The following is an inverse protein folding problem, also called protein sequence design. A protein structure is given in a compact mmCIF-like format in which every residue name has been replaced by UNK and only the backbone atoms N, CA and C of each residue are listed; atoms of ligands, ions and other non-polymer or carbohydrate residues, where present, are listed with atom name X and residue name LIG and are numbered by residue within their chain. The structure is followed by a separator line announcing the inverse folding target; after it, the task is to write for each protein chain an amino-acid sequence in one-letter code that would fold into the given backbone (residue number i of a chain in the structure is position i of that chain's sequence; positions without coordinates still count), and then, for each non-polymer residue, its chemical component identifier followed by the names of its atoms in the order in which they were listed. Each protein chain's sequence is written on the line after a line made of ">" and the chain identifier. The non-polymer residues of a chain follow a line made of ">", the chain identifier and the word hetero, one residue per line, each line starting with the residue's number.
data_IF_110617773337
#
_entry.id   IF_110617773337
#
_cell.length_a   1.000
_cell.length_b   1.000
_cell.length_c   1.000
_cell.angle_alpha   90.00
_cell.angle_beta   90.00
_cell.angle_gamma   90.00
#
_symmetry.space_group_name_H-M   'P 1'
#
loop_
_entity.id
_entity.type
_entity.pdbx_description
1 polymer ?
#
# COMPACT_ATOMS: atom_id res chain seq x y z
N UNK A 1 -9.42 45.97 -17.36
CA UNK A 1 -9.76 44.97 -15.81
C UNK A 1 -9.85 43.32 -16.20
N UNK A 2 -8.27 42.69 -16.61
CA UNK A 2 -7.77 41.41 -16.53
C UNK A 2 -7.64 40.99 -15.04
N UNK A 3 -9.09 39.54 -14.94
CA UNK A 3 -8.92 39.13 -13.76
C UNK A 3 -7.55 37.55 -13.95
N UNK A 4 -6.49 37.92 -13.47
CA UNK A 4 -5.68 36.92 -13.90
C UNK A 4 -6.50 35.53 -13.03
N UNK A 5 -6.79 34.57 -13.84
CA UNK A 5 -7.22 33.84 -12.93
C UNK A 5 -5.97 32.75 -12.59
N UNK A 6 -5.72 32.66 -10.84
CA UNK A 6 -4.63 32.10 -10.18
C UNK A 6 -4.82 30.27 -10.76
N UNK A 7 -3.88 29.81 -11.37
CA UNK A 7 -4.56 28.28 -11.70
C UNK A 7 -3.38 27.71 -10.47
N UNK A 8 -4.34 27.23 -9.47
CA UNK A 8 -3.93 26.04 -8.26
C UNK A 8 -2.46 25.22 -8.72
N UNK A 9 -1.28 25.28 -8.78
CA UNK A 9 -0.46 24.91 -9.08
C UNK A 9 0.03 23.65 -7.68
N UNK A 10 -1.02 22.87 -7.82
CA UNK A 10 -0.55 21.63 -6.63
C UNK A 10 0.71 20.75 -7.01
N UNK A 11 1.60 20.53 -6.33
CA UNK A 11 3.31 20.11 -6.61
C UNK A 11 2.97 18.74 -5.95
N UNK A 12 3.47 17.82 -6.59
CA UNK A 12 3.09 16.16 -6.44
C UNK A 12 3.13 15.97 -4.65
N UNK A 13 4.19 16.66 -3.96
CA UNK A 13 4.41 16.27 -2.76
C UNK A 13 3.40 16.77 -2.03
N UNK A 14 3.02 17.82 -2.49
CA UNK A 14 1.72 18.35 -1.61
C UNK A 14 0.44 17.76 -1.41
N UNK A 15 0.25 17.08 -3.03
CA UNK A 15 -0.43 16.03 -3.39
C UNK A 15 -0.95 14.44 -2.80
N UNK A 16 0.81 14.53 -2.61
CA UNK A 16 1.19 13.01 -1.74
C UNK A 16 0.87 13.45 0.01
N UNK A 17 1.37 14.26 0.54
CA UNK A 17 0.75 14.24 1.56
C UNK A 17 -0.48 14.32 1.94
N UNK A 18 -1.60 15.45 1.29
CA UNK A 18 -2.69 15.81 1.59
C UNK A 18 -3.58 13.89 1.35
N UNK A 19 -3.37 13.57 0.29
CA UNK A 19 -3.42 12.22 0.11
C UNK A 19 -3.27 11.39 1.29
N UNK A 20 -1.88 11.07 1.56
CA UNK A 20 -1.94 10.41 2.95
C UNK A 20 -2.75 10.77 4.20
N UNK A 21 -2.63 12.32 4.89
CA UNK A 21 -3.87 12.67 5.41
C UNK A 21 -5.13 12.08 5.24
N UNK A 22 -5.74 12.39 4.26
CA UNK A 22 -7.34 11.84 3.97
C UNK A 22 -7.55 10.23 4.15
N UNK A 23 -6.39 9.83 3.84
CA UNK A 23 -6.35 7.88 3.70
C UNK A 23 -6.23 7.73 5.44
N UNK A 24 -5.08 8.16 6.08
CA UNK A 24 -5.24 8.48 7.58
C UNK A 24 -6.46 8.15 8.32
N UNK A 25 -7.05 9.61 7.95
CA UNK A 25 -8.27 10.13 8.64
C UNK A 25 -9.83 9.46 8.37
N UNK A 26 -9.52 8.85 7.37
CA UNK A 26 -10.56 7.58 6.54
C UNK A 26 -10.27 6.56 6.09
N UNK A 27 -9.82 5.72 7.21
CA UNK A 27 -9.47 4.13 7.23
C UNK A 27 -10.27 2.94 6.59
N UNK A 28 -11.69 3.38 7.24
CA UNK A 28 -12.57 2.36 6.74
C UNK A 28 -12.45 1.88 5.41
N UNK A 29 -12.85 2.74 4.00
CA UNK A 29 -12.57 1.73 2.72
C UNK A 29 -11.24 0.30 2.82
N UNK A 30 -9.97 0.58 3.95
CA UNK A 30 -9.40 -0.09 4.03
C UNK A 30 -9.44 -1.39 4.78
N UNK A 31 -10.20 -0.88 5.47
CA UNK A 31 -11.02 -2.22 6.74
C UNK A 31 -12.28 -2.83 6.11
N UNK A 32 -12.43 -2.25 5.06
CA UNK A 32 -14.09 -3.18 4.46
C UNK A 32 -12.99 -4.28 3.49
N UNK A 33 -11.99 -3.32 2.88
CA UNK A 33 -10.87 -4.43 2.09
C UNK A 33 -10.83 -5.53 3.01
N UNK A 34 -10.08 -4.86 3.87
CA UNK A 34 -9.41 -6.16 4.74
C UNK A 34 -9.68 -7.36 5.74
N UNK A 35 -11.43 -7.05 5.95
CA UNK A 35 -12.73 -7.97 6.35
C UNK A 35 -12.76 -8.64 5.40
N UNK A 36 -13.22 -8.23 3.98
CA UNK A 36 -13.42 -8.75 2.80
C UNK A 36 -12.34 -10.10 2.04
N UNK A 37 -11.23 -10.02 2.44
CA UNK A 37 -10.05 -10.39 1.62
C UNK A 37 -9.39 -11.24 2.51
N UNK A 38 -9.34 -10.82 3.91
CA UNK A 38 -8.80 -11.84 4.71
C UNK A 38 -9.96 -11.78 6.28
N UNK A 39 -11.02 -12.75 6.09
CA UNK A 39 -11.67 -12.95 6.80
C UNK A 39 -11.05 -13.69 8.16
N UNK A 40 -10.36 -14.60 7.62
CA UNK A 40 -9.66 -14.91 8.79
C UNK A 40 -8.38 -14.25 9.47
N UNK A 41 -7.81 -13.54 9.28
CA UNK A 41 -7.17 -12.80 9.53
C UNK A 41 -7.43 -11.63 10.65
N UNK A 42 -8.60 -11.09 10.37
CA UNK A 42 -9.57 -10.32 11.05
C UNK A 42 -10.19 -11.41 12.21
N UNK A 43 -10.67 -12.46 12.08
CA UNK A 43 -10.73 -13.33 13.09
C UNK A 43 -10.19 -13.61 14.09
N UNK A 44 -9.08 -13.55 14.38
CA UNK A 44 -8.12 -13.81 15.11
C UNK A 44 -7.70 -12.48 15.71
N UNK A 45 -7.64 -11.15 14.83
CA UNK A 45 -7.52 -9.83 15.61
C UNK A 45 -8.71 -8.65 15.78
N UNK A 46 -8.20 -8.14 16.71
CA UNK A 46 -9.10 -7.19 17.22
C UNK A 46 -8.79 -6.22 16.41
N UNK A 47 -10.25 -5.00 16.69
CA UNK A 47 -10.27 -3.90 15.69
C UNK A 47 -9.24 -2.53 15.89
N UNK A 48 -8.49 -2.61 16.86
CA UNK A 48 -7.58 -1.70 17.22
C UNK A 48 -5.72 -2.32 16.53
N UNK A 49 -5.91 -3.61 16.46
CA UNK A 49 -4.61 -4.20 16.04
C UNK A 49 -5.29 -4.15 14.15
N UNK A 50 -6.46 -4.47 13.60
CA UNK A 50 -6.64 -4.01 12.24
C UNK A 50 -6.50 -2.68 11.80
N UNK A 51 -7.29 -1.81 12.91
CA UNK A 51 -6.99 -0.52 12.52
C UNK A 51 -5.04 0.35 12.37
N UNK A 52 -4.58 -0.56 13.26
CA UNK A 52 -3.13 0.09 13.24
C UNK A 52 -2.73 -0.91 12.02
N UNK A 53 -2.95 -1.80 11.48
CA UNK A 53 -1.85 -2.47 10.44
C UNK A 53 -1.89 -1.77 9.46
N UNK A 54 -3.78 -1.39 8.99
CA UNK A 54 -4.51 -0.17 8.17
C UNK A 54 -3.05 0.61 8.01
N UNK A 55 -3.08 1.76 9.01
CA UNK A 55 -2.66 2.63 9.03
C UNK A 55 -1.03 3.04 9.17
N UNK A 56 -0.51 1.92 9.57
CA UNK A 56 0.72 1.22 9.22
C UNK A 56 1.38 0.91 7.43
N UNK A 57 0.56 -0.02 7.25
CA UNK A 57 -0.19 -0.36 5.36
C UNK A 57 -0.07 0.99 4.96
N UNK A 58 -0.73 2.08 4.94
CA UNK A 58 -0.95 3.43 4.53
C UNK A 58 0.36 4.05 4.21
N UNK A 59 0.98 4.56 5.50
CA UNK A 59 2.23 4.86 5.59
C UNK A 59 3.38 4.44 4.73
N UNK A 60 3.69 3.01 5.02
CA UNK A 60 4.23 2.24 4.20
C UNK A 60 4.04 2.61 2.55
N UNK A 61 3.10 1.99 2.15
CA UNK A 61 3.07 2.52 0.84
C UNK A 61 3.23 3.79 0.35
N UNK A 62 2.70 5.02 0.65
CA UNK A 62 3.01 6.51 0.51
C UNK A 62 4.50 6.37 0.42
N UNK A 63 5.34 5.59 1.64
CA UNK A 63 6.86 5.47 1.21
C UNK A 63 7.22 5.24 -0.31
N UNK A 64 6.57 4.42 -0.64
CA UNK A 64 7.15 3.94 -2.03
C UNK A 64 6.11 4.24 -2.68
N UNK A 65 5.56 6.03 -2.77
CA UNK A 65 4.91 6.28 -3.79
C UNK A 65 3.44 5.67 -4.33
N UNK A 66 2.92 4.80 -3.81
CA UNK A 66 2.06 4.31 -4.03
C UNK A 66 0.78 4.83 -3.13
N UNK A 67 -0.08 5.99 -3.58
CA UNK A 67 -1.08 7.07 -3.03
C UNK A 67 -2.38 6.58 -3.98
N UNK A 68 -2.71 5.66 -4.25
CA UNK A 68 -3.96 5.57 -4.67
C UNK A 68 -4.86 4.62 -4.07
N UNK A 69 -6.11 4.61 -3.57
CA UNK A 69 -6.36 3.40 -3.00
C UNK A 69 -6.44 2.17 -3.28
N UNK A 70 -6.47 1.96 -4.83
CA UNK A 70 -6.08 0.08 -5.04
C UNK A 70 -4.59 0.24 -4.52
N UNK A 71 -4.02 1.09 -4.95
CA UNK A 71 -2.00 -0.01 -5.05
C UNK A 71 -2.48 -0.04 -3.04
N UNK A 72 -2.66 1.03 -2.27
CA UNK A 72 -2.50 0.99 -0.91
C UNK A 72 -3.71 0.00 -0.40
N UNK A 73 -4.26 -0.64 -0.99
CA UNK A 73 -5.13 -2.34 -1.01
C UNK A 73 -4.48 -3.03 -1.09
N UNK A 74 -4.24 -3.10 -2.22
CA UNK A 74 -3.23 -4.47 -3.21
C UNK A 74 -1.46 -4.45 -2.03
N UNK A 75 -1.19 -3.51 -1.53
CA UNK A 75 -0.13 -3.03 -0.53
C UNK A 75 -0.35 -3.72 0.52
N UNK A 76 -1.49 -3.54 1.25
CA UNK A 76 -2.30 -4.20 1.93
C UNK A 76 -2.16 -5.55 2.32
N UNK A 77 -2.90 -6.35 1.45
CA UNK A 77 -2.98 -7.76 0.63
C UNK A 77 -1.78 -8.14 1.26
N UNK A 78 -0.37 -7.65 0.73
CA UNK A 78 1.10 -8.40 1.10
C UNK A 78 1.42 -8.79 2.27
N UNK A 79 1.05 -7.14 3.08
CA UNK A 79 1.10 -7.09 4.56
C UNK A 79 0.76 -7.73 5.10
N UNK A 80 -0.99 -8.12 5.05
CA UNK A 80 -0.90 -9.73 5.80
C UNK A 80 -0.17 -10.94 5.38
N UNK A 81 -0.12 -11.06 4.43
CA UNK A 81 0.69 -12.46 3.89
C UNK A 81 1.71 -12.60 3.95
N UNK A 82 2.84 -11.51 4.29
CA UNK A 82 4.10 -11.43 4.30
C UNK A 82 4.90 -11.09 5.49
N UNK A 83 3.85 -9.90 6.19
CA UNK A 83 4.10 -9.65 7.46
C UNK A 83 4.14 -7.95 6.99
N UNK A 84 4.45 -7.08 8.16
CA UNK A 84 4.92 -5.48 7.97
C UNK A 84 6.10 -5.36 7.97
N UNK A 85 6.79 -6.18 8.21
CA UNK A 85 8.35 -5.74 8.59
C UNK A 85 8.84 -6.63 7.69
N UNK A 86 9.44 -6.09 6.47
CA UNK A 86 10.33 -6.36 5.69
C UNK A 86 11.25 -6.70 5.39
N UNK A 87 12.26 -5.99 6.28
CA UNK A 87 13.65 -5.67 6.91
C UNK A 87 14.31 -6.88 7.05
N UNK A 88 13.91 -8.33 7.19
CA UNK A 88 14.13 -9.78 7.21
C UNK A 88 14.81 -10.01 6.10
N UNK A 89 15.80 -10.47 5.78
CA UNK A 89 16.53 -11.78 4.75
C UNK A 89 15.55 -12.11 4.39
N UNK A 90 14.51 -12.99 4.74
CA UNK A 90 13.33 -13.92 3.55
C UNK A 90 12.43 -12.82 2.95
N UNK A 91 11.94 -11.62 3.62
CA UNK A 91 11.61 -10.69 3.15
C UNK A 91 12.02 -9.55 2.35
N UNK A 92 13.56 -9.21 1.88
CA UNK A 92 14.33 -8.44 1.90
C UNK A 92 14.36 -7.90 0.05
N UNK A 93 13.39 -9.17 -0.50
CA UNK A 93 12.99 -9.84 -2.39
C UNK A 93 11.77 -8.13 -2.30
N UNK A 94 10.83 -8.48 -1.24
CA UNK A 94 9.58 -7.10 -1.07
C UNK A 94 9.79 -5.66 -1.46
N UNK A 95 11.03 -5.78 -1.00
CA UNK A 95 11.47 -3.99 -0.64
C UNK A 95 11.79 -4.02 -1.63
N UNK A 96 13.17 -4.63 -2.20
CA UNK A 96 13.82 -4.49 -3.28
C UNK A 96 12.82 -4.38 -4.74
N UNK A 97 11.81 -5.27 -4.99
CA UNK A 97 11.14 -5.52 -5.98
C UNK A 97 10.29 -4.45 -5.85
N UNK A 98 9.59 -3.14 -5.05
CA UNK A 98 9.56 -1.98 -4.87
C UNK A 98 10.36 -0.57 -5.13
N UNK A 99 11.74 -1.03 -4.82
CA UNK A 99 12.67 -0.21 -5.23
C UNK A 99 13.16 -0.33 -6.53
N UNK A 100 13.34 -1.12 -7.15
CA UNK A 100 14.83 -1.77 -8.06
C UNK A 100 15.03 -1.58 -9.15
N UNK A 101 13.79 -0.64 -9.84
CA UNK A 101 13.48 -0.18 -11.70
C UNK A 101 13.12 1.40 -10.97
N UNK A 102 14.28 2.62 -11.27
CA UNK A 102 14.17 3.56 -11.65
C UNK A 102 12.92 3.68 -13.19
N UNK A 103 12.99 3.10 -13.87
CA UNK A 103 12.21 2.99 -15.10
C UNK A 103 10.75 3.01 -15.34
N UNK A 104 10.47 2.49 -14.10
CA UNK A 104 8.85 2.37 -13.90
C UNK A 104 8.26 2.78 -12.83
N UNK A 105 6.80 3.23 -13.15
CA UNK A 105 6.06 3.53 -12.15
C UNK A 105 5.67 2.80 -10.71
N UNK A 106 5.44 3.57 -9.81
CA UNK A 106 5.56 2.61 -8.31
C UNK A 106 4.32 1.32 -8.76
N UNK A 107 3.07 1.86 -9.29
CA UNK A 107 2.00 1.10 -9.56
C UNK A 107 2.42 -0.48 -10.30
N UNK A 108 3.01 -0.15 -11.45
CA UNK A 108 4.15 -1.11 -12.30
C UNK A 108 5.01 -1.99 -11.42
N UNK A 109 5.35 -1.37 -10.79
CA UNK A 109 6.36 -2.32 -9.44
C UNK A 109 5.58 -2.82 -8.86
N UNK A 110 4.56 -2.57 -8.04
CA UNK A 110 3.67 -3.32 -6.96
C UNK A 110 2.55 -4.79 -8.11
N UNK A 111 2.35 -3.99 -9.20
CA UNK A 111 1.89 -5.04 -9.41
C UNK A 111 2.97 -6.42 -10.25
N UNK A 112 4.21 -5.88 -10.79
CA UNK A 112 4.65 -7.05 -10.94
C UNK A 112 5.32 -7.80 -9.35
N UNK A 113 5.55 -6.99 -8.15
CA UNK A 113 5.86 -8.04 -6.97
C UNK A 113 4.21 -8.90 -6.68
N UNK A 114 3.04 -8.20 -6.91
CA UNK A 114 2.50 -9.47 -6.38
C UNK A 114 2.54 -10.74 -7.95
N UNK A 115 2.90 -10.22 -9.10
CA UNK A 115 3.12 -11.38 -10.04
C UNK A 115 3.69 -12.49 -9.48
N UNK A 116 5.10 -12.11 -8.89
CA UNK A 116 5.68 -12.87 -8.61
C UNK A 116 5.47 -13.56 -6.66
N UNK A 117 4.70 -13.09 -6.10
CA UNK A 117 4.19 -13.20 -4.96
C UNK A 117 3.44 -14.22 -4.71
N UNK A 118 2.61 -14.28 -5.84
CA UNK A 118 1.57 -15.72 -6.77
C UNK A 118 2.14 -16.78 -7.04
N UNK A 119 3.27 -16.36 -7.96
CA UNK A 119 3.86 -17.86 -7.75
C UNK A 119 5.39 -18.27 -7.43
N UNK A 120 5.47 -17.88 -6.32
CA UNK A 120 6.08 -18.13 -4.94
C UNK A 120 5.26 -19.03 -3.93
N UNK A 121 3.71 -18.41 -3.83
CA UNK A 121 2.48 -19.38 -2.98
C UNK A 121 2.14 -20.12 -3.59
N UNK A 122 2.43 -20.64 -4.83
CA UNK A 122 2.13 -21.41 -5.63
C UNK A 122 3.18 -22.33 -5.45
N UNK A 123 4.18 -22.53 -5.23
CA UNK A 123 5.39 -22.85 -5.88
C UNK A 123 5.81 -23.38 -4.20
N UNK A 124 5.10 -22.65 -3.14
CA UNK A 124 5.22 -23.18 -1.89
C UNK A 124 4.22 -24.60 -1.34
N UNK A 125 2.90 -24.29 -2.03
CA UNK A 125 2.13 -25.19 -2.02
C UNK A 125 2.37 -26.24 -2.92
N UNK A 126 3.45 -26.67 -3.57
CA UNK A 126 3.36 -27.86 -4.66
C UNK A 126 4.52 -29.11 -3.83
#
# INVERSE_FOLDING_TARGET
>A
MQWLRAVLTIRDTQFQSLSLDLQLRNPRPYLDHLRQRHPEWVAEHDDAEALELVRGAVRSAHGYALSSTRDVCRFLDLVVIFGADWSGEAHAWLHEALVGSTSETAPRRLGRLLQQAMHRLEAAAA
#
